data_IF_657762727122
#
_entry.id   IF_657762727122
#
_cell.length_a   1.000
_cell.length_b   1.000
_cell.length_c   1.000
_cell.angle_alpha   90.00
_cell.angle_beta   90.00
_cell.angle_gamma   90.00
#
_symmetry.space_group_name_H-M   'P 1'
#
loop_
_entity.id
_entity.type
_entity.pdbx_description
1 polymer ?
#
# COMPACT_ATOMS: atom_id res chain seq x y z
N UNK A 1 18.27 14.06 11.09
CA UNK A 1 17.21 14.50 10.35
C UNK A 1 16.15 14.26 10.97
N UNK A 2 14.75 13.98 10.90
CA UNK A 2 13.40 14.36 11.16
C UNK A 2 12.45 14.33 10.28
N UNK A 3 12.27 13.47 9.51
CA UNK A 3 11.42 13.62 8.18
C UNK A 3 10.09 12.55 8.77
N UNK A 4 8.90 13.03 7.92
CA UNK A 4 8.34 11.66 7.98
C UNK A 4 8.65 10.71 6.52
N UNK A 5 8.12 9.62 6.74
CA UNK A 5 7.88 9.03 5.90
C UNK A 5 7.63 8.99 4.21
N UNK A 6 6.82 10.11 4.32
CA UNK A 6 6.12 10.77 2.83
C UNK A 6 7.33 11.84 2.46
N UNK A 7 7.87 12.64 2.89
CA UNK A 7 8.59 13.46 2.90
C UNK A 7 10.21 12.65 2.85
N UNK A 8 10.40 11.78 3.28
CA UNK A 8 11.70 10.87 3.14
C UNK A 8 11.41 10.16 1.92
N UNK A 9 10.61 9.63 1.30
CA UNK A 9 10.15 8.88 -0.24
C UNK A 9 10.29 10.24 -1.00
N UNK A 10 10.21 11.30 -1.16
CA UNK A 10 10.22 12.17 -2.10
C UNK A 10 11.77 12.71 -2.26
N UNK A 11 12.29 13.02 -0.83
CA UNK A 11 13.64 13.20 -0.83
C UNK A 11 14.80 12.05 -1.08
N UNK A 12 14.82 11.15 -0.57
CA UNK A 12 15.13 9.84 -1.58
C UNK A 12 15.17 9.46 -2.85
N UNK A 13 13.71 9.89 -3.76
CA UNK A 13 13.21 9.67 -4.76
C UNK A 13 14.40 10.77 -6.19
N UNK A 14 14.18 12.31 -5.45
CA UNK A 14 14.91 13.07 -5.76
C UNK A 14 16.53 13.04 -5.78
N UNK A 15 16.85 12.52 -4.63
CA UNK A 15 18.69 12.40 -4.52
C UNK A 15 18.52 11.01 -5.79
N UNK A 16 18.02 10.51 -6.13
CA UNK A 16 18.02 9.09 -7.39
C UNK A 16 18.01 9.97 -8.80
N UNK A 17 17.92 10.82 -8.73
CA UNK A 17 17.41 11.65 -10.02
C UNK A 17 15.56 11.37 -11.07
N UNK A 18 15.00 10.50 -9.59
CA UNK A 18 13.75 9.54 -10.41
C UNK A 18 12.59 10.76 -11.02
N UNK A 19 12.40 10.93 -11.98
CA UNK A 19 10.93 11.39 -12.95
C UNK A 19 9.44 10.92 -12.44
N UNK A 20 9.37 9.63 -12.81
CA UNK A 20 8.19 9.23 -12.47
C UNK A 20 7.97 8.05 -11.53
N UNK A 21 6.98 8.52 -10.65
CA UNK A 21 6.41 7.65 -9.49
C UNK A 21 5.44 6.63 -9.63
N UNK A 22 4.84 5.28 -9.18
CA UNK A 22 3.73 4.74 -9.25
C UNK A 22 3.21 4.51 -7.57
N UNK A 23 2.18 4.57 -8.04
CA UNK A 23 0.97 4.55 -6.29
C UNK A 23 0.43 3.56 -6.39
N UNK A 24 0.21 2.31 -6.35
CA UNK A 24 -0.74 0.95 -5.97
C UNK A 24 -0.98 1.79 -4.54
N UNK A 25 -2.76 1.38 -4.74
CA UNK A 25 -3.72 1.60 -3.28
C UNK A 25 -5.11 0.84 -3.28
N UNK A 26 -5.17 0.39 -2.33
CA UNK A 26 -6.29 -0.33 -1.73
C UNK A 26 -7.09 1.00 -1.86
N UNK A 27 -8.60 0.25 -2.63
CA UNK A 27 -9.81 1.03 -2.93
C UNK A 27 -10.19 1.56 -1.36
N UNK A 28 -9.92 0.72 -0.14
CA UNK A 28 -10.29 1.24 1.30
C UNK A 28 -9.46 2.48 1.52
N UNK A 29 -8.01 3.29 0.83
CA UNK A 29 -7.15 3.83 1.34
C UNK A 29 -7.50 5.27 0.23
N UNK A 30 -8.59 5.30 -0.51
CA UNK A 30 -8.03 6.25 -2.04
C UNK A 30 -8.37 7.07 -1.32
N UNK A 31 -8.42 8.06 -0.50
CA UNK A 31 -8.66 8.93 0.01
C UNK A 31 -7.12 9.84 0.56
N UNK A 32 -6.23 8.50 1.16
CA UNK A 32 -5.22 8.86 1.73
C UNK A 32 -3.98 8.81 0.22
N UNK A 33 -4.19 8.02 -0.55
CA UNK A 33 -3.90 7.85 -1.86
C UNK A 33 -3.52 8.95 -2.54
N UNK A 34 -4.91 9.89 -2.52
CA UNK A 34 -5.03 11.16 -3.65
C UNK A 34 -3.91 11.97 -2.35
N UNK A 35 -4.32 12.25 -1.42
CA UNK A 35 -3.01 13.40 -0.56
C UNK A 35 -1.56 12.77 -1.52
N UNK A 36 -1.26 11.54 -1.08
CA UNK A 36 0.24 10.92 -1.42
C UNK A 36 0.36 11.63 -2.56
N UNK A 37 -0.43 11.09 -3.91
CA UNK A 37 -0.20 11.48 -5.04
C UNK A 37 -0.19 12.76 -5.13
N UNK A 38 -1.13 13.52 -4.58
CA UNK A 38 -0.99 15.17 -4.64
C UNK A 38 0.13 15.91 -4.07
N UNK A 39 1.20 14.95 -3.17
CA UNK A 39 2.16 15.77 -2.30
C UNK A 39 2.95 15.47 -3.55
N UNK A 40 3.55 13.87 -4.12
CA UNK A 40 4.29 13.77 -5.15
C UNK A 40 4.15 14.37 -6.22
N UNK A 41 3.15 14.67 -6.82
CA UNK A 41 3.07 15.75 -7.91
C UNK A 41 3.19 17.39 -7.64
N UNK A 42 3.45 17.37 -6.39
CA UNK A 42 3.92 19.49 -5.81
C UNK A 42 5.57 19.37 -5.65
N UNK A 43 5.77 17.95 -5.79
CA UNK A 43 7.46 17.79 -5.73
C UNK A 43 7.73 17.67 -7.01
N UNK A 44 7.23 17.86 -8.20
CA UNK A 44 7.88 17.72 -10.05
C UNK A 44 7.54 16.14 -10.37
N UNK A 45 7.05 15.19 -9.43
CA UNK A 45 7.13 14.31 -10.53
C UNK A 45 6.05 13.84 -10.98
N UNK A 46 6.24 13.30 -12.23
CA UNK A 46 4.94 12.25 -12.91
C UNK A 46 4.40 11.42 -11.87
N UNK A 47 3.17 11.27 -11.87
CA UNK A 47 2.37 10.48 -10.54
C UNK A 47 1.83 9.05 -11.69
N UNK A 48 1.92 8.12 -11.80
CA UNK A 48 0.90 7.50 -11.96
C UNK A 48 0.32 6.25 -10.82
N UNK A 49 -0.66 6.10 -11.26
CA UNK A 49 -1.60 5.29 -9.62
C UNK A 49 -2.73 4.17 -9.69
N UNK A 50 -2.62 3.33 -9.78
CA UNK A 50 -3.10 2.26 -10.28
C UNK A 50 -4.20 1.64 -8.48
N UNK A 51 -5.65 1.61 -8.47
CA UNK A 51 -6.21 0.81 -7.42
C UNK A 51 -6.05 -0.44 -7.09
N UNK A 52 -6.55 -1.16 -6.45
CA UNK A 52 -6.23 -2.71 -6.00
C UNK A 52 -7.59 -3.35 -6.61
N UNK A 53 -8.89 -2.82 -7.14
CA UNK A 53 -9.92 -3.47 -7.71
C UNK A 53 -9.38 -3.00 -9.79
N UNK A 54 -8.61 -3.04 -9.85
CA UNK A 54 -8.24 -2.95 -11.82
C UNK A 54 -8.57 -3.73 -12.39
N UNK A 55 -8.67 -4.65 -12.02
CA UNK A 55 -9.35 -6.16 -12.99
C UNK A 55 -10.80 -6.17 -13.57
N UNK A 56 -11.22 -5.28 -12.74
CA UNK A 56 -12.50 -5.53 -12.68
C UNK A 56 -13.60 -7.20 -13.07
N UNK A 57 -12.77 -7.63 -12.38
CA UNK A 57 -13.40 -9.30 -12.62
C UNK A 57 -14.39 -9.28 -11.04
N UNK A 58 -15.64 -9.84 -11.11
CA UNK A 58 -16.42 -10.00 -10.54
C UNK A 58 -16.11 -11.33 -9.43
N UNK A 59 -15.89 -11.33 -8.61
CA UNK A 59 -15.94 -12.39 -7.27
C UNK A 59 -16.96 -13.39 -7.63
N UNK A 60 -17.64 -13.50 -7.84
CA UNK A 60 -18.79 -14.70 -8.78
C UNK A 60 -18.20 -15.72 -9.59
N UNK A 61 -17.55 -14.56 -10.91
CA UNK A 61 -16.52 -15.61 -11.83
C UNK A 61 -15.64 -16.81 -11.13
N UNK A 62 -15.43 -16.86 -9.96
CA UNK A 62 -14.27 -16.66 -9.26
C UNK A 62 -14.45 -18.02 -8.06
N UNK A 63 -15.81 -17.71 -7.92
CA UNK A 63 -16.46 -19.06 -6.92
C UNK A 63 -16.15 -18.20 -5.23
N UNK A 64 -15.89 -16.74 -5.28
CA UNK A 64 -15.37 -16.28 -3.93
C UNK A 64 -16.20 -15.67 -3.18
N UNK A 65 -16.69 -15.48 -1.94
CA UNK A 65 -17.16 -14.98 -1.08
C UNK A 65 -17.09 -13.06 -1.19
N UNK A 66 -18.02 -13.31 -1.48
CA UNK A 66 -18.70 -11.29 -0.98
C UNK A 66 -18.73 -11.44 -0.01
N UNK A 67 -18.43 -9.45 0.39
CA UNK A 67 -19.15 -9.27 1.52
C UNK A 67 -20.27 -8.75 1.55
N UNK A 68 -20.70 -8.13 0.35
CA UNK A 68 -22.13 -8.04 -0.10
C UNK A 68 -22.79 -8.86 -0.65
N UNK A 69 -23.59 -10.15 -0.56
CA UNK A 69 -24.32 -10.71 -1.68
C UNK A 69 -25.50 -9.58 -2.35
N UNK A 70 -25.15 -10.14 -3.69
CA UNK A 70 -26.30 -9.48 -4.73
C UNK A 70 -25.92 -7.73 -5.15
N UNK A 71 -24.66 -7.77 -4.93
CA UNK A 71 -24.07 -6.67 -5.74
C UNK A 71 -22.63 -7.26 -6.15
N UNK A 72 -22.25 -6.20 -7.21
CA UNK A 72 -20.96 -6.46 -7.92
C UNK A 72 -19.28 -6.37 -7.28
N UNK A 73 -18.65 -7.00 -7.16
CA UNK A 73 -17.84 -7.09 -6.06
C UNK A 73 -16.46 -7.71 -7.09
N UNK A 74 -15.93 -6.77 -7.40
CA UNK A 74 -14.55 -6.99 -8.32
C UNK A 74 -13.45 -7.60 -7.09
N UNK A 75 -12.68 -8.38 -7.66
CA UNK A 75 -11.58 -8.91 -6.77
C UNK A 75 -10.36 -7.86 -7.08
N UNK A 76 -9.33 -8.43 -5.81
CA UNK A 76 -8.29 -7.29 -5.96
C UNK A 76 -7.12 -8.38 -6.78
N UNK A 77 -6.62 -7.56 -7.90
CA UNK A 77 -5.13 -7.74 -8.58
C UNK A 77 -4.11 -7.23 -8.28
N UNK A 78 -3.15 -7.39 -7.42
CA UNK A 78 -1.86 -6.87 -7.04
C UNK A 78 -1.00 -7.12 -8.40
N UNK A 79 -1.21 -8.34 -9.24
CA UNK A 79 0.00 -8.58 -10.09
C UNK A 79 -0.35 -7.67 -11.24
N UNK A 80 -1.55 -7.37 -11.59
CA UNK A 80 -1.83 -6.65 -12.33
C UNK A 80 -2.05 -5.23 -12.23
N UNK A 81 -1.88 -4.87 -11.07
CA UNK A 81 -1.47 -3.34 -10.80
C UNK A 81 0.28 -3.31 -10.73
N UNK A 82 0.89 -3.99 -10.37
CA UNK A 82 2.60 -4.11 -11.01
C UNK A 82 2.55 -4.21 -12.60
N UNK A 83 2.39 -4.67 -13.47
CA UNK A 83 2.33 -5.05 -14.51
C UNK A 83 1.54 -3.70 -15.25
N UNK A 84 0.49 -2.58 -14.91
CA UNK A 84 0.42 -1.76 -15.39
C UNK A 84 1.82 -0.78 -14.92
N UNK A 85 1.86 -0.28 -13.82
CA UNK A 85 2.96 0.96 -13.43
C UNK A 85 4.23 0.54 -14.12
N UNK A 86 4.70 -0.88 -14.26
CA UNK A 86 5.32 -1.52 -15.41
C UNK A 86 5.86 -1.17 -16.78
N UNK A 87 4.13 -1.15 -16.96
CA UNK A 87 4.25 -0.68 -18.70
C UNK A 87 4.22 0.78 -18.78
N UNK A 88 3.60 1.67 -17.81
CA UNK A 88 3.62 3.01 -17.38
C UNK A 88 5.18 3.58 -17.52
N UNK A 89 6.44 2.58 -16.87
CA UNK A 89 7.64 2.80 -16.89
C UNK A 89 7.90 3.56 -15.77
N UNK A 90 7.16 3.41 -14.27
CA UNK A 90 7.74 4.09 -13.04
C UNK A 90 8.92 3.71 -12.46
N UNK A 91 9.98 4.60 -11.87
CA UNK A 91 11.02 4.53 -11.57
C UNK A 91 11.29 3.98 -9.79
N UNK A 92 10.15 4.14 -9.28
CA UNK A 92 9.96 3.82 -8.14
C UNK A 92 8.82 3.35 -7.89
N UNK A 93 8.19 2.14 -7.00
CA UNK A 93 6.48 2.48 -6.70
C UNK A 93 6.62 2.11 -5.60
N UNK A 94 5.34 3.18 -4.91
CA UNK A 94 5.09 3.46 -3.47
C UNK A 94 3.76 2.51 -3.32
N UNK A 95 3.79 1.85 -1.62
CA UNK A 95 2.22 0.98 -1.87
C UNK A 95 1.65 2.09 -0.51
N UNK A 96 0.00 2.01 -0.70
CA UNK A 96 -0.79 3.00 0.12
C UNK A 96 -1.82 1.77 0.46
N UNK A 97 -1.69 1.02 1.47
CA UNK A 97 -2.46 0.21 2.01
C UNK A 97 -2.77 -1.21 1.49
N UNK A 98 -2.20 -1.33 0.78
CA UNK A 98 -2.15 -3.11 0.30
C UNK A 98 -2.40 -3.90 1.48
N UNK A 99 -2.97 -5.08 1.54
CA UNK A 99 -3.14 -6.20 2.65
C UNK A 99 -2.27 -7.24 2.51
N UNK A 100 -1.17 -7.99 3.22
CA UNK A 100 0.07 -8.31 3.45
C UNK A 100 0.36 -9.16 2.11
N UNK A 101 -0.66 -10.18 1.88
CA UNK A 101 -0.44 -11.23 0.56
C UNK A 101 -0.18 -10.06 -0.54
N UNK A 102 -1.07 -9.28 -0.63
CA UNK A 102 -0.98 -8.39 -1.85
C UNK A 102 0.08 -7.07 -2.18
N UNK A 103 0.77 -6.79 -0.93
CA UNK A 103 1.87 -6.49 -0.91
C UNK A 103 2.88 -7.12 -1.41
N UNK A 104 3.08 -8.25 -0.96
CA UNK A 104 4.19 -9.21 -1.37
C UNK A 104 4.19 -9.68 -2.48
N UNK A 105 2.92 -9.75 -3.28
CA UNK A 105 2.84 -9.98 -4.77
C UNK A 105 3.19 -8.89 -5.59
N UNK A 106 2.66 -7.71 -5.00
CA UNK A 106 2.59 -6.33 -6.00
C UNK A 106 4.31 -6.18 -5.87
N UNK A 107 4.89 -6.10 -4.50
CA UNK A 107 6.31 -6.11 -4.60
C UNK A 107 7.73 -7.24 -5.32
N UNK A 108 6.84 -8.05 -5.55
CA UNK A 108 7.38 -9.03 -6.14
C UNK A 108 7.58 -9.02 -7.88
N UNK A 109 6.33 -8.84 -7.83
CA UNK A 109 5.96 -8.25 -9.47
C UNK A 109 6.39 -7.56 -10.40
N UNK A 110 6.74 -6.16 -9.03
CA UNK A 110 6.81 -4.93 -9.66
C UNK A 110 8.79 -5.06 -10.23
N UNK A 111 8.96 -4.17 -11.34
CA UNK A 111 10.02 -3.84 -11.97
C UNK A 111 10.97 -2.96 -11.17
N UNK A 112 10.43 -1.51 -10.89
CA UNK A 112 10.47 -0.68 -10.04
C UNK A 112 10.75 -1.04 -8.30
N UNK A 113 11.65 -1.06 -7.82
CA UNK A 113 12.08 -0.72 -6.37
C UNK A 113 10.48 -0.35 -5.63
N UNK A 114 10.29 -1.32 -4.53
CA UNK A 114 9.06 -0.94 -4.25
C UNK A 114 8.97 -0.74 -2.65
N UNK A 115 8.36 0.30 -2.04
CA UNK A 115 8.04 0.94 -0.51
C UNK A 115 7.01 1.60 -0.15
N UNK A 116 6.70 0.89 0.71
CA UNK A 116 5.19 1.30 1.60
C UNK A 116 5.25 2.43 2.63
N UNK A 117 4.13 3.37 1.98
CA UNK A 117 4.38 4.62 2.54
C UNK A 117 2.58 4.40 3.97
N UNK A 118 1.81 3.71 3.61
CA UNK A 118 0.58 3.11 4.70
C UNK A 118 0.11 1.60 4.52
N UNK A 119 1.59 1.20 5.76
CA UNK A 119 1.01 -0.56 5.70
C UNK A 119 0.09 -0.57 6.29
N UNK A 120 -1.07 -1.62 5.94
CA UNK A 120 -2.16 -1.75 5.86
C UNK A 120 -2.84 -2.49 7.62
N UNK A 121 -3.49 -1.95 8.47
CA UNK A 121 -3.86 -2.35 9.61
C UNK A 121 -5.14 -2.06 9.73
N UNK A 122 -5.76 -2.76 9.74
CA UNK A 122 -7.36 -2.02 10.13
C UNK A 122 -7.94 -1.28 11.61
N UNK A 123 -7.59 -2.77 12.27
CA UNK A 123 -7.77 -2.70 13.81
C UNK A 123 -7.36 -1.48 14.30
N UNK A 124 -6.14 -1.04 13.82
CA UNK A 124 -4.51 -0.07 14.26
C UNK A 124 -4.78 1.02 13.63
N UNK A 125 -5.71 1.62 12.63
CA UNK A 125 -5.36 3.13 12.08
C UNK A 125 -4.70 2.90 10.95
N UNK A 126 -4.03 2.19 10.36
CA UNK A 126 -3.04 1.40 9.93
C UNK A 126 -1.47 1.72 10.51
N UNK A 127 -1.49 1.67 11.84
CA UNK A 127 -0.16 1.84 12.42
C UNK A 127 0.20 0.25 13.00
N UNK A 128 0.60 -0.65 12.15
CA UNK A 128 0.76 -1.86 12.92
C UNK A 128 2.15 -1.86 14.16
N UNK A 129 2.63 -0.83 14.09
CA UNK A 129 3.64 -0.50 14.79
C UNK A 129 2.72 -0.60 16.15
N UNK A 130 1.83 0.08 16.54
CA UNK A 130 0.66 -0.35 17.56
C UNK A 130 0.74 -1.80 17.97
N UNK A 131 1.26 -2.79 17.61
CA UNK A 131 0.66 -3.80 17.96
C UNK A 131 2.07 -4.63 18.72
N UNK A 132 2.77 -3.82 18.42
CA UNK A 132 4.26 -4.39 19.43
C UNK A 132 4.72 -2.93 20.47
N UNK A 133 3.71 -1.66 20.45
CA UNK A 133 4.20 -0.92 21.52
C UNK A 133 3.07 -1.07 22.51
N UNK A 134 1.94 -1.43 21.97
CA UNK A 134 0.96 -1.11 23.26
C UNK A 134 1.13 -2.81 23.96
N UNK A 135 1.13 -2.44 25.58
CA UNK A 135 1.46 -3.42 26.56
C UNK A 135 -0.18 -4.52 26.41
N UNK A 136 -1.14 -3.70 25.98
CA UNK A 136 -2.43 -5.09 25.75
C UNK A 136 -2.03 -5.72 24.48
N UNK A 137 -1.76 -5.31 23.40
CA UNK A 137 -1.55 -6.03 22.15
C UNK A 137 -0.01 -7.01 22.29
N UNK A 138 0.89 -6.77 23.16
CA UNK A 138 1.79 -7.70 23.48
C UNK A 138 1.49 -8.95 24.57
N UNK A 139 0.74 -8.37 25.13
CA UNK A 139 -0.17 -9.24 26.16
C UNK A 139 -0.61 -10.36 25.81
N UNK A 140 -1.68 -9.73 24.47
CA UNK A 140 -2.73 -10.52 23.95
C UNK A 140 -2.52 -11.77 22.52
N UNK A 141 -0.81 -10.74 22.28
CA UNK A 141 -0.26 -11.43 21.33
C UNK A 141 1.10 -12.42 22.35
N UNK A 142 1.18 -12.78 23.51
CA UNK A 142 1.74 -13.82 24.25
C UNK A 142 3.73 -13.05 23.52
N UNK A 143 3.65 -11.89 23.73
CA UNK A 143 5.15 -11.51 23.29
C UNK A 143 5.48 -10.63 24.79
N UNK A 144 4.54 -10.54 25.72
CA UNK A 144 5.20 -9.25 27.04
C UNK A 144 6.23 -10.20 27.67
N UNK A 145 7.57 -9.96 28.21
CA UNK A 145 8.61 -10.57 28.81
C UNK A 145 7.67 -10.78 30.66
N UNK A 146 8.10 -11.68 30.70
CA UNK A 146 7.77 -12.31 32.41
C UNK A 146 8.32 -10.92 33.40
N UNK A 147 7.27 -10.43 34.54
CA UNK A 147 7.78 -8.97 35.04
C UNK A 147 7.30 -7.77 34.70
N UNK A 148 6.90 -7.42 33.45
CA UNK A 148 7.17 -6.47 32.89
C UNK A 148 5.58 -5.88 33.87
N UNK A 149 5.67 -5.12 34.59
CA UNK A 149 4.58 -4.26 35.47
C UNK A 149 3.63 -3.14 34.32
#
# INVERSE_FOLDING_TARGET
>A
MQMTRLEESVYFAKELGVKKVGVAFCIGLRNEARFVAQYFKSQGFVVESVCCKVCSVDKDLLELEKIKKGSVEAMCNPKTQAKILNEAKTELNFIVGLCVGHDMLFTKASDAPVSSIITKDRVLANNPAGAVYSRYWRRKLGILEEGTV
#
